data_IF_285091865213
#
_entry.id   IF_285091865213
#
_cell.length_a   1.000
_cell.length_b   1.000
_cell.length_c   1.000
_cell.angle_alpha   90.00
_cell.angle_beta   90.00
_cell.angle_gamma   90.00
#
_symmetry.space_group_name_H-M   'P 1'
#
loop_
_entity.id
_entity.type
_entity.pdbx_description
1 polymer ?
#
# COMPACT_ATOMS: atom_id res chain seq x y z
N UNK A 1 12.55 13.05 -2.32
CA UNK A 1 11.33 11.62 -2.70
C UNK A 1 12.73 10.40 -2.82
N UNK A 2 12.39 9.84 -1.75
CA UNK A 2 13.30 8.61 -1.43
C UNK A 2 12.85 7.46 -2.76
N UNK A 3 13.64 7.40 -3.62
CA UNK A 3 13.66 6.29 -4.70
C UNK A 3 14.55 5.33 -5.19
N UNK A 4 14.52 3.94 -4.77
CA UNK A 4 16.04 3.75 -5.34
C UNK A 4 15.31 3.24 -6.92
N UNK A 5 16.29 3.45 -7.88
CA UNK A 5 15.93 3.15 -9.16
C UNK A 5 16.55 1.76 -9.45
N UNK A 6 16.28 0.93 -8.81
CA UNK A 6 16.69 -0.38 -9.21
C UNK A 6 15.56 -0.94 -10.17
N UNK A 7 16.30 -1.32 -11.40
CA UNK A 7 15.37 -2.28 -11.80
C UNK A 7 15.09 -3.86 -11.45
N UNK A 8 13.93 -4.02 -11.63
CA UNK A 8 13.02 -5.53 -10.91
C UNK A 8 13.23 -6.39 -12.08
N UNK A 9 13.37 -7.71 -12.00
CA UNK A 9 13.36 -8.78 -12.86
C UNK A 9 11.37 -9.14 -12.67
N UNK A 10 10.91 -9.68 -13.98
CA UNK A 10 9.61 -10.07 -13.44
C UNK A 10 9.18 -10.95 -12.08
N UNK A 11 8.01 -10.46 -11.42
CA UNK A 11 7.35 -11.19 -10.83
C UNK A 11 7.57 -12.87 -10.57
N UNK A 12 7.55 -13.46 -12.09
CA UNK A 12 7.78 -14.92 -12.22
C UNK A 12 9.55 -15.35 -11.07
N UNK A 13 10.05 -14.21 -11.93
CA UNK A 13 11.64 -14.61 -11.28
C UNK A 13 11.95 -14.44 -9.98
N UNK A 14 11.41 -13.64 -9.20
CA UNK A 14 11.41 -13.21 -8.37
C UNK A 14 10.39 -13.91 -6.59
N UNK A 15 9.77 -15.11 -7.31
CA UNK A 15 8.78 -16.31 -6.65
C UNK A 15 10.04 -16.90 -5.71
N UNK A 16 10.04 -16.92 -4.34
CA UNK A 16 10.32 -17.76 -3.52
C UNK A 16 9.90 -18.04 -2.40
N UNK A 17 9.90 -19.30 -1.26
CA UNK A 17 9.29 -19.38 -0.37
C UNK A 17 9.95 -19.19 0.64
N UNK A 18 8.81 -19.19 1.75
CA UNK A 18 9.12 -18.31 3.12
C UNK A 18 9.81 -19.15 4.10
N UNK A 19 10.01 -19.67 5.06
CA UNK A 19 10.46 -19.87 6.02
C UNK A 19 9.28 -21.60 6.17
N UNK A 20 8.30 -21.07 5.88
CA UNK A 20 7.12 -22.04 6.46
C UNK A 20 6.58 -22.75 4.95
N UNK A 21 7.23 -22.65 3.79
CA UNK A 21 6.65 -23.39 2.79
C UNK A 21 5.80 -22.50 2.08
N UNK A 22 5.37 -21.50 2.11
CA UNK A 22 4.79 -20.70 1.16
C UNK A 22 4.84 -19.70 -0.15
N UNK A 23 4.38 -19.34 -0.73
CA UNK A 23 4.95 -19.32 -2.24
C UNK A 23 4.86 -17.08 -1.47
N UNK A 24 6.00 -16.72 -1.99
CA UNK A 24 6.46 -15.48 -1.91
C UNK A 24 6.95 -14.63 -3.22
N UNK A 25 6.56 -13.26 -3.04
CA UNK A 25 7.38 -12.27 -4.17
C UNK A 25 8.32 -11.75 -3.43
N UNK A 26 9.86 -11.95 -3.70
CA UNK A 26 10.74 -10.74 -3.07
C UNK A 26 11.75 -10.69 -3.90
N UNK A 27 12.57 -9.38 -4.10
CA UNK A 27 12.16 -8.63 -3.60
C UNK A 27 10.71 -8.04 -4.10
N UNK A 28 9.56 -7.04 -3.68
CA UNK A 28 8.36 -6.44 -4.19
C UNK A 28 8.37 -4.85 -5.14
N UNK A 29 7.97 -4.45 -5.82
CA UNK A 29 8.37 -4.05 -6.57
C UNK A 29 6.78 -2.45 -6.02
N UNK A 30 6.77 -1.23 -5.68
CA UNK A 30 6.15 -0.82 -4.89
C UNK A 30 5.72 0.57 -4.92
N UNK A 31 4.31 0.65 -4.91
CA UNK A 31 3.92 2.28 -5.64
C UNK A 31 2.80 2.98 -3.87
N UNK A 32 3.54 4.00 -3.96
CA UNK A 32 2.99 4.80 -2.84
C UNK A 32 2.15 5.77 -3.36
N UNK A 33 0.84 6.00 -2.92
CA UNK A 33 0.10 7.19 -3.41
C UNK A 33 -0.51 8.11 -1.42
N UNK A 34 0.10 9.08 -1.58
CA UNK A 34 -0.10 10.08 -0.39
C UNK A 34 -1.54 10.83 -0.68
N UNK A 35 -2.49 11.11 0.01
CA UNK A 35 -3.57 11.40 -0.27
C UNK A 35 -3.42 13.32 1.13
N UNK A 36 -3.61 13.88 0.48
CA UNK A 36 -3.49 15.09 1.04
C UNK A 36 -3.90 16.24 0.76
N UNK A 37 -5.05 16.82 1.64
CA UNK A 37 -6.05 18.08 0.92
C UNK A 37 -4.92 19.36 1.23
N UNK A 38 -3.80 19.31 1.43
CA UNK A 38 -2.53 20.71 1.45
C UNK A 38 -2.51 20.85 -0.09
N UNK A 39 -3.07 20.51 -0.81
CA UNK A 39 -2.80 20.99 -2.21
C UNK A 39 -3.56 22.31 -2.95
N UNK A 40 -3.84 23.36 -1.72
CA UNK A 40 -4.38 24.33 -2.23
C UNK A 40 -3.57 24.73 -2.92
N UNK A 41 -4.24 25.11 -4.12
CA UNK A 41 -3.73 26.49 -5.92
C UNK A 41 -2.06 26.58 -5.73
N UNK A 42 -1.34 26.43 -7.05
CA UNK A 42 -0.18 26.90 -7.27
C UNK A 42 1.04 27.06 -6.83
N UNK A 43 1.52 26.18 -5.45
CA UNK A 43 2.60 26.88 -5.44
C UNK A 43 3.85 25.55 -6.52
N UNK A 44 4.87 25.92 -6.86
CA UNK A 44 5.93 25.54 -7.41
C UNK A 44 6.53 24.25 -6.99
N UNK A 45 6.11 24.32 -5.34
CA UNK A 45 7.01 22.79 -4.75
C UNK A 45 6.35 22.13 -4.19
N UNK A 46 6.33 20.48 -4.63
CA UNK A 46 5.96 19.59 -4.37
C UNK A 46 6.18 19.54 -2.54
N UNK A 47 4.99 19.73 -2.21
CA UNK A 47 5.00 19.94 -0.59
C UNK A 47 5.45 18.62 0.13
N UNK A 48 6.48 18.58 1.62
CA UNK A 48 6.94 17.11 1.96
C UNK A 48 5.86 16.35 2.29
N UNK A 49 6.21 15.18 2.42
CA UNK A 49 5.79 13.73 2.27
C UNK A 49 6.31 12.68 3.27
N UNK A 50 6.08 13.46 4.44
CA UNK A 50 6.85 12.97 5.68
C UNK A 50 6.35 11.31 6.14
N UNK A 51 4.66 11.30 5.29
CA UNK A 51 4.58 9.71 5.65
C UNK A 51 4.80 8.23 4.52
N UNK A 52 4.74 9.22 3.29
CA UNK A 52 5.15 8.57 2.05
C UNK A 52 7.19 8.24 2.59
N UNK A 53 7.25 9.07 2.85
CA UNK A 53 9.12 8.97 3.27
C UNK A 53 9.14 7.75 4.11
N UNK A 54 8.68 8.39 4.81
CA UNK A 54 8.45 6.78 6.16
C UNK A 54 8.18 5.73 5.60
N UNK A 55 7.06 4.84 4.65
CA UNK A 55 6.51 4.11 4.09
C UNK A 55 7.65 3.85 3.01
N UNK A 56 8.14 4.58 2.61
CA UNK A 56 9.83 4.54 1.68
C UNK A 56 10.74 3.70 2.18
N UNK A 57 10.82 4.28 3.49
CA UNK A 57 12.59 3.89 4.13
C UNK A 57 12.26 2.53 4.57
N UNK A 58 10.87 2.48 5.11
CA UNK A 58 11.06 0.97 5.99
C UNK A 58 10.91 -0.15 4.75
N UNK A 59 10.26 -0.11 4.22
CA UNK A 59 10.04 -1.10 2.62
C UNK A 59 11.57 -1.12 2.02
N UNK A 60 12.27 -0.01 1.47
CA UNK A 60 13.60 -0.23 1.27
C UNK A 60 14.50 -0.74 1.81
N UNK A 61 14.38 -0.48 3.74
CA UNK A 61 15.13 -1.50 4.37
C UNK A 61 14.53 -2.58 4.41
N UNK A 62 13.75 -3.41 3.99
CA UNK A 62 13.10 -4.42 4.01
C UNK A 62 13.51 -4.86 2.92
N UNK A 63 14.10 -4.06 1.74
CA UNK A 63 14.65 -4.71 0.68
C UNK A 63 13.85 -4.64 -0.71
N UNK A 64 12.61 -4.11 -0.48
CA UNK A 64 11.97 -3.62 -1.38
C UNK A 64 12.08 -2.79 -2.54
N UNK A 65 11.45 -2.68 -3.76
CA UNK A 65 11.94 -1.36 -4.82
C UNK A 65 10.93 -0.50 -4.71
N UNK A 66 11.02 0.95 -4.43
CA UNK A 66 9.76 1.53 -4.42
C UNK A 66 9.84 2.06 -5.77
N UNK A 67 9.12 1.53 -6.88
CA UNK A 67 8.97 2.13 -8.37
C UNK A 67 8.19 3.29 -8.63
N UNK A 68 6.91 3.85 -7.77
CA UNK A 68 6.11 4.68 -7.92
C UNK A 68 6.30 5.39 -6.67
N UNK A 69 5.85 6.63 -6.74
CA UNK A 69 5.12 7.35 -5.72
C UNK A 69 4.21 8.87 -6.11
N UNK A 70 3.32 8.83 -5.76
CA UNK A 70 2.69 9.82 -6.42
C UNK A 70 1.49 10.17 -4.88
N UNK A 71 1.77 12.45 -5.22
CA UNK A 71 0.57 12.53 -4.06
C UNK A 71 -0.74 13.42 -5.22
N UNK A 72 -1.58 12.83 -4.50
CA UNK A 72 -2.94 13.30 -5.07
C UNK A 72 -4.07 14.19 -3.92
N UNK A 73 -4.73 14.64 -4.10
CA UNK A 73 -5.85 15.52 -3.20
C UNK A 73 -6.71 14.81 -2.87
N UNK A 74 -7.27 15.04 -1.50
CA UNK A 74 -8.63 13.83 -1.35
C UNK A 74 -9.88 14.67 -2.03
N UNK A 75 -9.87 13.64 -3.45
CA UNK A 75 -10.32 13.73 -4.24
C UNK A 75 -10.97 12.09 -4.65
N UNK A 76 -11.73 11.47 -4.65
CA UNK A 76 -12.40 9.92 -4.72
C UNK A 76 -12.22 9.93 -6.30
N UNK A 77 -12.28 10.64 -7.26
CA UNK A 77 -11.77 10.43 -8.77
C UNK A 77 -10.25 9.88 -9.01
N UNK A 78 -10.00 10.81 -8.50
CA UNK A 78 -8.46 11.00 -8.22
C UNK A 78 -7.47 9.83 -8.03
N UNK A 79 -7.93 9.75 -6.56
CA UNK A 79 -7.49 8.56 -5.91
C UNK A 79 -8.02 7.15 -6.39
N UNK A 80 -9.06 7.03 -6.92
CA UNK A 80 -9.28 5.31 -7.49
C UNK A 80 -8.93 5.45 -8.68
N UNK A 81 -8.65 6.43 -9.45
CA UNK A 81 -7.86 6.41 -10.96
C UNK A 81 -6.34 6.27 -10.69
N UNK A 82 -5.65 7.22 -9.72
CA UNK A 82 -4.48 6.71 -9.44
C UNK A 82 -3.79 5.32 -9.09
N UNK A 83 -4.74 4.96 -7.73
CA UNK A 83 -4.78 3.17 -8.18
C UNK A 83 -4.77 2.64 -8.76
N UNK A 84 -6.11 2.70 -9.77
CA UNK A 84 -5.83 2.18 -10.94
C UNK A 84 -4.71 1.80 -11.69
N UNK A 85 -4.30 2.97 -12.17
CA UNK A 85 -3.10 3.09 -12.90
C UNK A 85 -1.55 2.65 -12.09
N UNK A 86 -1.76 2.56 -11.18
CA UNK A 86 -0.91 1.72 -10.65
C UNK A 86 -0.45 0.02 -10.32
N UNK A 87 -2.29 -0.48 -10.57
CA UNK A 87 -2.35 -1.48 -10.40
C UNK A 87 -2.30 -2.33 -11.76
N UNK A 88 -2.10 -1.21 -12.94
CA UNK A 88 -1.94 -1.55 -14.58
C UNK A 88 -0.83 -1.73 -14.64
N UNK A 89 0.60 -1.64 -13.52
CA UNK A 89 1.63 -1.49 -13.83
C UNK A 89 2.13 -2.70 -13.77
N UNK A 90 2.88 -3.77 -14.56
CA UNK A 90 3.80 -4.75 -14.45
C UNK A 90 4.96 -4.76 -13.16
N UNK A 91 5.42 -3.88 -13.15
CA UNK A 91 6.70 -3.43 -12.06
C UNK A 91 6.03 -3.18 -10.59
N UNK A 92 4.64 -3.18 -10.25
CA UNK A 92 4.20 -2.96 -9.39
C UNK A 92 3.14 -4.38 -8.50
N UNK A 93 3.76 -4.86 -7.20
CA UNK A 93 3.50 -6.17 -6.55
C UNK A 93 2.80 -5.73 -5.64
N UNK A 94 2.83 -4.17 -4.93
CA UNK A 94 2.18 -3.95 -3.58
C UNK A 94 1.68 -2.12 -4.18
N UNK A 95 1.06 -1.81 -3.73
CA UNK A 95 0.08 -0.60 -3.73
C UNK A 95 -0.19 -0.26 -2.02
N UNK A 96 0.25 1.47 -1.73
CA UNK A 96 0.22 1.24 -0.60
C UNK A 96 0.06 2.82 -0.52
N UNK A 97 -1.17 3.24 0.13
CA UNK A 97 -1.99 4.72 -0.08
C UNK A 97 -1.71 5.14 1.13
N UNK A 98 -1.56 6.60 2.03
CA UNK A 98 -1.76 7.05 3.03
C UNK A 98 -2.55 8.59 3.28
N UNK A 99 -2.91 8.85 4.03
CA UNK A 99 -4.47 9.88 4.67
C UNK A 99 -5.43 9.72 3.56
N UNK A 100 -6.29 10.16 4.04
CA UNK A 100 -7.96 10.42 4.13
C UNK A 100 -8.57 9.01 4.25
N UNK A 101 -8.31 8.77 5.63
CA UNK A 101 -8.95 7.55 6.48
C UNK A 101 -9.66 8.14 7.33
N UNK A 102 -10.46 8.76 7.63
CA UNK A 102 -10.92 9.17 8.84
C UNK A 102 -12.69 9.36 8.60
N UNK A 103 -13.52 10.26 9.35
CA UNK A 103 -14.32 10.35 9.04
C UNK A 103 -14.79 11.59 8.96
N UNK A 104 -14.32 12.42 8.25
CA UNK A 104 -14.89 13.72 7.29
C UNK A 104 -15.27 13.47 6.12
N UNK A 105 -16.17 14.34 5.58
CA UNK A 105 -16.25 14.33 4.46
C UNK A 105 -15.54 14.10 3.09
N UNK A 106 -14.40 14.40 3.45
CA UNK A 106 -13.01 14.80 2.46
C UNK A 106 -12.31 13.22 2.67
N UNK A 107 -12.60 12.38 3.93
CA UNK A 107 -11.95 11.32 4.22
C UNK A 107 -12.29 10.10 3.22
N UNK A 108 -12.20 10.10 2.05
CA UNK A 108 -12.65 9.21 1.08
C UNK A 108 -11.78 8.05 0.10
N UNK A 109 -11.27 8.26 0.62
CA UNK A 109 -9.76 6.88 0.02
C UNK A 109 -10.83 5.48 0.49
N UNK A 110 -10.86 4.85 2.35
CA UNK A 110 -11.08 4.04 2.01
C UNK A 110 -12.22 3.01 0.82
N UNK A 111 -13.40 4.40 0.54
CA UNK A 111 -14.51 4.48 -0.36
C UNK A 111 -13.87 4.16 -1.69
N UNK A 112 -12.78 5.06 -2.04
CA UNK A 112 -12.45 4.52 -3.33
C UNK A 112 -11.34 3.95 -3.60
N UNK A 113 -10.42 3.38 -2.39
CA UNK A 113 -9.81 1.89 -3.15
C UNK A 113 -10.65 0.99 -3.08
N UNK A 114 -11.18 0.88 -1.95
CA UNK A 114 -12.06 -0.47 -1.27
C UNK A 114 -13.12 -0.71 -2.98
N UNK A 115 -13.77 0.04 -3.64
CA UNK A 115 -14.25 -0.54 -4.66
C UNK A 115 -13.39 -1.18 -6.06
N UNK A 116 -12.20 -1.07 -5.85
CA UNK A 116 -11.35 -1.75 -6.54
C UNK A 116 -10.60 -2.93 -5.91
N UNK A 117 -11.18 -3.29 -5.01
CA UNK A 117 -10.81 -4.75 -4.18
C UNK A 117 -11.75 -6.05 -4.94
N UNK A 118 -11.22 -7.13 -5.67
CA UNK A 118 -11.36 -8.24 -6.00
C UNK A 118 -11.83 -9.23 -4.48
N UNK A 119 -11.05 -8.73 -3.41
CA UNK A 119 -11.14 -9.49 -2.08
C UNK A 119 -10.72 -8.68 -1.07
N UNK A 120 -11.46 -8.76 0.34
CA UNK A 120 -11.11 -8.21 1.22
C UNK A 120 -10.26 -8.41 2.37
N UNK A 121 -9.40 -8.29 2.95
CA UNK A 121 -8.34 -8.22 4.03
C UNK A 121 -8.55 -7.50 5.65
N UNK A 122 -9.83 -8.43 5.98
CA UNK A 122 -10.57 -7.51 7.18
C UNK A 122 -9.56 -7.76 8.26
N UNK A 123 -8.54 -8.70 8.30
CA UNK A 123 -7.45 -9.10 9.43
C UNK A 123 -6.48 -8.19 9.31
N UNK A 124 -6.08 -7.06 7.99
CA UNK A 124 -5.39 -6.09 8.38
C UNK A 124 -5.64 -5.02 9.79
N UNK A 125 -6.95 -4.52 8.66
CA UNK A 125 -7.77 -3.16 9.77
C UNK A 125 -7.69 -3.78 11.08
N UNK A 126 -8.16 -5.21 11.36
CA UNK A 126 -8.05 -5.60 13.11
C UNK A 126 -6.54 -5.58 13.74
N UNK A 127 -5.99 -5.99 13.21
CA UNK A 127 -4.54 -6.26 13.71
C UNK A 127 -3.92 -5.21 14.00
N UNK A 128 -4.13 -4.30 12.85
CA UNK A 128 -3.37 -2.57 12.62
C UNK A 128 -4.14 -1.90 13.98
N UNK A 129 -5.74 -1.73 14.36
CA UNK A 129 -6.11 -1.50 15.30
C UNK A 129 -5.65 -2.04 16.66
N UNK A 130 -5.55 -3.51 16.90
CA UNK A 130 -5.16 -3.34 18.12
C UNK A 130 -3.63 -3.33 18.09
N UNK A 131 -2.80 -3.59 17.80
CA UNK A 131 -0.84 -2.65 17.85
C UNK A 131 -1.45 -1.54 18.79
N UNK A 132 -2.24 -0.43 17.38
CA UNK A 132 -1.97 1.04 17.54
C UNK A 132 -3.27 1.27 18.94
N UNK A 133 -4.01 0.58 19.36
CA UNK A 133 -4.48 0.07 20.97
C UNK A 133 -3.85 0.98 21.86
N UNK A 134 -2.97 0.33 22.00
CA UNK A 134 -1.73 1.07 23.31
C UNK A 134 -1.17 2.53 22.74
N UNK A 135 -0.97 2.60 21.89
CA UNK A 135 -0.63 4.32 21.63
C UNK A 135 -1.82 5.21 21.50
N UNK A 136 -2.94 4.83 20.70
CA UNK A 136 -3.82 5.90 20.72
C UNK A 136 -5.10 5.95 21.26
N UNK A 137 -5.31 4.54 21.85
CA UNK A 137 -6.55 4.02 22.57
C UNK A 137 -7.78 4.35 21.53
N UNK A 138 -8.84 4.98 22.16
CA UNK A 138 -10.23 5.15 21.94
C UNK A 138 -10.31 5.65 20.42
N UNK A 139 -9.30 6.67 20.38
CA UNK A 139 -9.36 7.21 19.08
C UNK A 139 -8.73 6.28 17.86
N UNK A 140 -8.62 5.24 17.58
CA UNK A 140 -8.78 4.16 16.77
C UNK A 140 -9.92 4.02 16.18
N UNK A 141 -10.88 4.08 17.02
CA UNK A 141 -12.23 3.85 16.34
C UNK A 141 -12.85 4.81 15.20
N UNK A 142 -11.92 6.25 14.84
CA UNK A 142 -12.49 6.77 14.19
C UNK A 142 -11.56 7.09 12.61
N UNK A 143 -10.57 5.60 12.67
CA UNK A 143 -9.72 5.07 11.69
C UNK A 143 -10.65 4.00 10.39
N UNK A 144 -10.61 4.36 9.52
CA UNK A 144 -10.95 3.75 8.27
C UNK A 144 -10.16 2.74 7.14
N UNK A 145 -9.06 2.66 7.99
CA UNK A 145 -7.76 1.81 7.52
C UNK A 145 -8.00 0.36 7.23
N UNK A 146 -7.99 0.04 5.87
CA UNK A 146 -8.60 -1.67 5.26
C UNK A 146 -6.91 -1.52 4.77
N UNK A 147 -7.33 -3.06 4.18
CA UNK A 147 -6.72 -3.98 3.16
C UNK A 147 -7.39 -4.38 1.80
N UNK A 148 -7.28 -5.29 0.55
CA UNK A 148 -7.06 -6.11 -0.33
C UNK A 148 -6.24 -6.07 -1.15
N UNK A 149 -7.07 -7.62 -1.96
CA UNK A 149 -6.42 -8.14 -3.37
C UNK A 149 -7.06 -7.13 -4.92
N UNK A 150 -6.19 -6.73 -5.40
CA UNK A 150 -6.85 -5.91 -6.78
C UNK A 150 -6.17 -5.92 -7.50
N UNK A 151 -6.81 -6.85 -8.23
CA UNK A 151 -5.74 -6.95 -10.12
C UNK A 151 -4.70 -8.34 -9.55
N UNK A 152 -4.86 -8.97 -8.60
CA UNK A 152 -3.91 -9.95 -7.96
C UNK A 152 -2.26 -9.24 -6.55
N UNK A 153 -2.74 -8.05 -6.99
CA UNK A 153 -1.99 -7.03 -6.41
C UNK A 153 -2.10 -6.85 -4.70
N UNK A 154 -1.45 -6.98 -3.71
CA UNK A 154 -2.05 -6.45 -2.31
C UNK A 154 -2.06 -5.18 -2.03
N UNK A 155 -3.20 -4.69 -1.76
CA UNK A 155 -3.42 -2.97 -1.16
C UNK A 155 -3.41 -2.50 -0.19
N UNK A 156 -2.73 -1.94 0.60
CA UNK A 156 -3.43 -1.21 2.03
C UNK A 156 -3.49 0.33 1.73
N UNK A 157 -4.42 0.36 2.96
CA UNK A 157 -4.81 1.88 2.86
C UNK A 157 -4.61 2.48 4.09
N UNK A 158 -3.58 3.54 4.68
CA UNK A 158 -3.65 3.67 5.87
C UNK A 158 -3.54 4.92 6.22
N UNK A 159 -3.42 5.15 7.87
CA UNK A 159 -4.24 6.99 8.28
C UNK A 159 -2.86 7.40 7.43
N UNK A 160 -3.01 8.83 7.69
CA UNK A 160 -1.83 9.85 7.24
C UNK A 160 -0.63 10.09 8.37
N UNK A 161 -1.29 9.49 9.30
CA UNK A 161 0.10 9.96 10.32
C UNK A 161 1.10 9.60 10.36
N UNK A 162 2.35 9.84 10.72
CA UNK A 162 3.71 9.14 10.75
C UNK A 162 3.74 8.14 11.25
N UNK A 163 3.50 8.21 12.89
CA UNK A 163 3.37 7.10 13.57
C UNK A 163 2.38 5.81 13.42
N UNK A 164 1.26 6.02 12.67
CA UNK A 164 0.36 4.81 12.19
C UNK A 164 0.61 4.56 10.71
N UNK A 165 1.35 5.47 9.97
CA UNK A 165 2.27 4.70 8.85
C UNK A 165 3.81 3.77 8.83
N UNK A 166 4.51 4.03 10.27
CA UNK A 166 5.31 3.40 10.39
C UNK A 166 4.65 2.07 11.20
N UNK A 167 3.89 2.27 12.63
CA UNK A 167 3.31 0.90 12.75
C UNK A 167 3.25 0.01 11.79
N UNK A 168 2.04 0.28 10.94
CA UNK A 168 1.67 -0.16 9.89
C UNK A 168 2.65 -1.47 9.01
N UNK A 169 3.39 -0.22 8.25
CA UNK A 169 4.60 -1.22 7.32
C UNK A 169 5.74 -1.76 7.94
N UNK A 170 6.37 -1.31 9.40
CA UNK A 170 6.70 -1.79 9.80
C UNK A 170 6.40 -3.05 10.48
N UNK A 171 5.15 -3.23 10.94
CA UNK A 171 4.60 -4.84 11.87
C UNK A 171 3.66 -5.36 11.43
N UNK A 172 3.54 -5.15 10.23
CA UNK A 172 2.60 -5.96 9.41
C UNK A 172 3.27 -5.86 7.80
N UNK A 173 3.06 -4.84 7.04
CA UNK A 173 2.97 -4.65 5.77
C UNK A 173 4.56 -5.50 5.02
N UNK A 174 5.91 -4.78 5.82
CA UNK A 174 7.12 -5.54 5.36
C UNK A 174 6.91 -7.14 5.47
N UNK A 175 6.27 -7.91 6.57
CA UNK A 175 6.38 -8.77 6.19
C UNK A 175 5.67 -9.82 5.58
N UNK A 176 4.32 -9.10 6.03
CA UNK A 176 3.39 -9.95 5.22
C UNK A 176 2.92 -9.47 3.49
N UNK A 177 3.44 -8.80 3.19
CA UNK A 177 3.18 -8.04 1.68
C UNK A 177 3.27 -9.20 0.52
N UNK A 178 5.00 -9.46 1.11
CA UNK A 178 5.75 -10.82 -0.04
C UNK A 178 4.83 -12.03 -0.19
N UNK A 179 4.18 -12.32 0.89
CA UNK A 179 3.34 -14.04 0.82
C UNK A 179 2.28 -12.98 0.17
N UNK A 180 1.58 -12.27 0.51
CA UNK A 180 -0.17 -11.96 0.35
C UNK A 180 0.29 -11.76 -1.19
N UNK A 181 1.72 -11.05 -2.18
CA UNK A 181 1.84 -10.89 -3.66
C UNK A 181 1.60 -12.12 -4.02
N UNK A 182 2.58 -13.35 -3.36
CA UNK A 182 2.81 -14.87 -4.07
C UNK A 182 1.75 -15.87 -3.73
N UNK A 183 0.86 -15.47 -2.76
CA UNK A 183 -0.35 -15.79 -2.90
C UNK A 183 -1.12 -15.79 -4.12
N UNK A 184 -1.69 -14.27 -3.78
CA UNK A 184 -2.57 -13.63 -4.99
C UNK A 184 -2.25 -14.09 -6.45
N UNK A 185 -1.11 -14.36 -6.40
CA UNK A 185 -0.62 -14.84 -8.32
C UNK A 185 -0.49 -16.19 -8.46
N UNK A 186 -0.80 -16.94 -7.43
CA UNK A 186 -0.64 -18.16 -7.36
C UNK A 186 -1.29 -19.14 -8.90
N UNK A 187 -2.36 -18.88 -8.78
CA UNK A 187 -2.79 -19.11 -10.00
C UNK A 187 -2.70 -18.50 -11.74
N UNK A 188 -2.49 -17.37 -11.30
CA UNK A 188 -2.56 -16.82 -12.89
C UNK A 188 -1.31 -17.11 -13.88
N UNK A 189 -0.17 -17.79 -12.98
CA UNK A 189 1.18 -18.16 -13.71
C UNK A 189 0.68 -19.39 -14.27
N UNK A 190 -0.31 -20.13 -14.00
CA UNK A 190 -0.59 -21.99 -14.64
C UNK A 190 -1.37 -21.99 -15.61
N UNK A 191 -1.76 -21.07 -16.35
CA UNK A 191 -3.19 -20.88 -17.75
C UNK A 191 -2.47 -20.55 -18.97
N UNK A 192 -1.12 -21.00 -19.03
CA UNK A 192 -0.40 -20.77 -20.83
C UNK A 192 -0.88 -22.30 -21.45
N UNK A 193 -2.52 -22.64 -21.81
CA UNK A 193 -2.55 -23.45 -22.42
C UNK A 193 -2.45 -24.80 -22.79
N UNK A 194 -3.08 -25.77 -22.70
CA UNK A 194 -2.72 -26.84 -23.27
C UNK A 194 -4.20 -26.91 -24.74
#
# INVERSE_FOLDING_TARGET
MIQNNRELPPAEDRRTTDTDGHDCIDPLGVAIVTVSSSRGDGVEKTPPDPSGDAIASILIEAGHVVTSRRMVPDDYVRIKTTVSECLDRPDIDLVVTTGGTGVTVDDVTPDAVSELFDRELPGFGEAFRWLSWEEVRTRIVSTRATAGIARDVPVFVLPGSVNAVDLATAEIIAEEAPHLAGLATRHTVGETDE
#
